data_IF_741730684788
#
_entry.id   IF_741730684788
#
_cell.length_a   1.000
_cell.length_b   1.000
_cell.length_c   1.000
_cell.angle_alpha   90.00
_cell.angle_beta   90.00
_cell.angle_gamma   90.00
#
_symmetry.space_group_name_H-M   'P 1'
#
loop_
_entity.id
_entity.type
_entity.pdbx_description
1 polymer ?
#
# COMPACT_ATOMS: atom_id res chain seq x y z
N UNK A 1 4.33 -27.16 -39.74
CA UNK A 1 3.94 -25.99 -39.15
C UNK A 1 3.84 -27.28 -37.72
N UNK A 2 5.08 -26.87 -37.10
CA UNK A 2 5.05 -26.17 -35.61
C UNK A 2 3.99 -25.67 -34.84
N UNK A 3 3.05 -26.29 -33.77
CA UNK A 3 2.41 -25.32 -33.54
C UNK A 3 3.55 -24.43 -32.02
N UNK A 4 3.22 -23.24 -31.89
CA UNK A 4 3.79 -22.33 -31.15
C UNK A 4 3.79 -22.57 -29.79
N UNK A 5 4.69 -22.83 -29.17
CA UNK A 5 4.71 -23.42 -27.54
C UNK A 5 3.77 -22.30 -27.22
N UNK A 6 2.46 -22.36 -26.63
CA UNK A 6 1.82 -21.79 -25.72
C UNK A 6 2.26 -21.36 -24.87
N UNK A 7 2.45 -19.72 -24.65
CA UNK A 7 3.19 -19.61 -23.49
C UNK A 7 2.01 -19.99 -21.85
N UNK A 8 2.54 -20.72 -21.03
CA UNK A 8 1.71 -20.86 -19.49
C UNK A 8 1.31 -19.92 -19.17
N UNK A 9 -0.58 -19.61 -19.87
CA UNK A 9 -1.09 -18.80 -18.58
C UNK A 9 -0.83 -18.28 -17.33
N UNK A 10 0.00 -17.37 -17.62
CA UNK A 10 0.39 -17.11 -15.90
C UNK A 10 -0.54 -16.40 -15.44
N UNK A 11 -0.76 -17.38 -14.02
CA UNK A 11 -1.82 -17.24 -12.56
C UNK A 11 -1.56 -15.55 -12.15
N UNK A 12 -3.09 -15.15 -12.15
CA UNK A 12 -2.90 -13.77 -11.72
C UNK A 12 -1.99 -13.59 -10.64
N UNK A 13 -0.55 -13.11 -10.71
CA UNK A 13 0.54 -12.90 -9.35
C UNK A 13 -0.34 -12.13 -8.51
N UNK A 14 -0.25 -12.72 -7.43
CA UNK A 14 -0.82 -11.47 -6.05
C UNK A 14 -0.37 -10.71 -6.02
N UNK A 15 -0.98 -9.24 -5.45
CA UNK A 15 -0.69 -8.12 -4.82
C UNK A 15 0.59 -8.29 -3.77
N UNK A 16 1.68 -7.87 -3.99
CA UNK A 16 2.02 -7.93 -2.77
C UNK A 16 1.80 -8.08 -1.45
N UNK A 17 2.36 -8.24 -0.50
CA UNK A 17 1.62 -8.44 0.99
C UNK A 17 1.52 -6.68 1.67
N UNK A 18 2.60 -6.67 1.52
CA UNK A 18 2.97 -5.41 2.06
C UNK A 18 2.02 -4.12 2.17
N UNK A 19 1.77 -4.19 0.42
CA UNK A 19 0.52 -3.17 -0.05
C UNK A 19 -0.94 -3.33 0.88
N UNK A 20 -1.21 -4.90 0.72
CA UNK A 20 -2.47 -5.34 0.83
C UNK A 20 -2.32 -4.88 2.70
N UNK A 21 -1.63 -5.07 4.01
CA UNK A 21 -1.44 -5.05 5.04
C UNK A 21 -1.43 -3.61 5.13
N UNK A 22 -0.76 -2.07 4.56
CA UNK A 22 -0.70 -1.41 4.38
C UNK A 22 -2.53 -0.55 4.44
N UNK A 23 -3.28 -0.80 3.44
CA UNK A 23 -4.39 -0.57 2.92
C UNK A 23 -5.46 -0.95 3.67
N UNK A 24 -5.31 -2.27 4.92
CA UNK A 24 -5.93 -2.82 5.66
C UNK A 24 -5.96 -1.83 6.92
N UNK A 25 -4.39 -1.48 7.62
CA UNK A 25 -4.61 -0.52 8.13
C UNK A 25 -4.73 1.13 8.29
N UNK A 26 -4.98 1.28 7.11
CA UNK A 26 -5.56 2.51 6.48
C UNK A 26 -7.12 2.97 6.58
N UNK A 27 -7.61 1.48 6.08
CA UNK A 27 -9.11 1.43 6.41
C UNK A 27 -9.30 1.71 7.76
N UNK A 28 -9.09 0.72 8.55
CA UNK A 28 -8.70 0.10 9.92
C UNK A 28 -8.71 1.57 10.39
N UNK A 29 -7.56 2.33 10.87
CA UNK A 29 -7.88 3.73 10.79
C UNK A 29 -8.75 4.70 10.52
N UNK A 30 -9.06 4.80 9.32
CA UNK A 30 -10.23 5.79 8.96
C UNK A 30 -11.52 5.35 9.77
N UNK A 31 -11.69 4.29 9.55
CA UNK A 31 -13.09 3.57 10.35
C UNK A 31 -13.10 4.16 11.90
N UNK A 32 -12.08 3.28 12.66
CA UNK A 32 -12.08 4.10 14.21
C UNK A 32 -11.88 5.51 14.52
N UNK A 33 -11.27 6.28 13.28
CA UNK A 33 -12.02 7.76 13.68
C UNK A 33 -13.02 8.16 13.69
N UNK A 34 -13.97 7.34 12.73
CA UNK A 34 -15.26 7.95 11.91
C UNK A 34 -16.09 7.44 13.53
N UNK A 35 -16.23 6.13 13.85
CA UNK A 35 -16.74 5.72 15.28
C UNK A 35 -16.23 6.30 16.54
N UNK A 36 -15.32 6.64 16.65
CA UNK A 36 -14.76 7.22 17.80
C UNK A 36 -15.40 9.23 17.66
N UNK A 37 -15.47 9.80 16.62
CA UNK A 37 -16.03 10.56 16.36
C UNK A 37 -17.74 10.78 16.26
N UNK A 38 -18.41 9.69 15.94
CA UNK A 38 -19.76 9.44 16.46
C UNK A 38 -20.42 9.34 17.77
N UNK A 39 -19.38 8.64 18.51
CA UNK A 39 -19.40 8.31 19.96
C UNK A 39 -19.38 10.08 20.67
N UNK A 40 -18.34 10.68 20.57
CA UNK A 40 -17.96 11.62 21.16
C UNK A 40 -19.24 12.76 20.71
N UNK A 41 -19.79 12.96 19.57
CA UNK A 41 -21.00 13.15 18.88
C UNK A 41 -22.07 13.31 19.83
N UNK A 42 -22.22 12.03 19.70
CA UNK A 42 -23.71 11.02 20.70
C UNK A 42 -23.43 11.51 22.21
N UNK A 43 -22.39 11.21 22.71
CA UNK A 43 -22.20 11.47 24.05
C UNK A 43 -22.21 12.90 24.62
N UNK A 44 -22.73 13.93 23.61
CA UNK A 44 -22.67 15.12 23.72
C UNK A 44 -23.70 16.05 23.94
N UNK A 45 -25.36 15.32 23.03
CA UNK A 45 -26.23 15.88 22.52
C UNK A 45 -26.92 16.38 23.33
N UNK A 46 -26.48 16.66 24.55
CA UNK A 46 -27.78 17.44 25.57
C UNK A 46 -27.47 18.61 26.37
N UNK A 47 -25.93 19.18 26.47
CA UNK A 47 -25.14 20.06 26.94
C UNK A 47 -24.08 20.75 26.91
N UNK A 48 -23.73 20.59 25.27
CA UNK A 48 -22.84 21.33 24.99
C UNK A 48 -22.70 22.46 24.17
N UNK A 49 -21.54 23.56 24.40
CA UNK A 49 -22.07 24.90 24.34
C UNK A 49 -21.14 24.82 22.22
N UNK A 50 -22.28 25.25 21.42
CA UNK A 50 -21.99 25.15 20.25
C UNK A 50 -20.57 24.97 19.71
N UNK A 51 -19.78 25.94 20.13
CA UNK A 51 -18.46 25.88 20.15
C UNK A 51 -17.69 24.44 20.18
N UNK A 52 -17.43 23.51 21.05
CA UNK A 52 -17.40 22.57 21.61
C UNK A 52 -17.95 21.35 20.14
N UNK A 53 -19.12 21.78 20.02
CA UNK A 53 -19.71 20.75 18.68
C UNK A 53 -19.01 20.74 17.66
N UNK A 54 -18.24 22.31 17.57
CA UNK A 54 -17.58 22.30 15.83
C UNK A 54 -16.74 21.71 15.80
N UNK A 55 -15.70 22.57 17.00
CA UNK A 55 -14.26 21.61 17.44
C UNK A 55 -14.31 20.09 17.25
N UNK A 56 -15.13 19.25 18.01
CA UNK A 56 -15.13 17.81 17.73
C UNK A 56 -16.05 17.38 16.01
N UNK A 57 -16.60 18.29 14.92
CA UNK A 57 -17.09 18.22 14.01
C UNK A 57 -15.71 18.10 12.96
N UNK A 58 -14.78 19.25 13.19
CA UNK A 58 -14.12 19.69 12.72
C UNK A 58 -12.72 19.21 12.71
N UNK A 59 -12.23 19.36 14.04
CA UNK A 59 -10.46 19.00 14.41
C UNK A 59 -10.41 17.17 13.79
N UNK A 60 -11.45 15.88 13.74
CA UNK A 60 -11.21 14.90 13.61
C UNK A 60 -11.41 15.05 11.96
N UNK A 61 -12.16 15.56 11.13
CA UNK A 61 -12.09 16.14 9.89
C UNK A 61 -10.65 15.93 9.14
N UNK A 62 -9.78 17.56 9.99
CA UNK A 62 -8.88 18.20 9.08
C UNK A 62 -7.59 16.58 9.51
N UNK A 63 -7.66 15.88 10.75
CA UNK A 63 -6.83 15.09 11.28
C UNK A 63 -6.94 14.13 9.90
N UNK A 64 -8.49 13.58 9.60
CA UNK A 64 -8.48 12.74 8.40
C UNK A 64 -7.96 13.14 7.08
N UNK A 65 -8.14 14.03 7.05
CA UNK A 65 -7.56 14.75 5.82
C UNK A 65 -5.37 14.63 5.56
N UNK A 66 -5.24 14.96 6.62
CA UNK A 66 -3.86 14.68 7.15
C UNK A 66 -3.49 13.83 6.56
N UNK A 67 -3.66 12.62 7.56
CA UNK A 67 -3.62 11.19 7.67
C UNK A 67 -3.61 10.28 6.33
N UNK A 68 -5.17 10.97 5.73
CA UNK A 68 -5.37 10.74 4.05
C UNK A 68 -3.95 10.64 2.93
N UNK A 69 -3.54 12.05 3.21
CA UNK A 69 -2.49 12.81 2.36
C UNK A 69 -1.14 12.32 2.55
N UNK A 70 -0.77 11.90 4.07
CA UNK A 70 0.21 11.17 4.48
C UNK A 70 -0.01 9.79 3.98
N UNK A 71 -0.43 9.09 3.90
CA UNK A 71 -1.21 7.85 3.17
C UNK A 71 -1.07 7.39 2.09
N UNK A 72 -1.17 8.53 1.21
CA UNK A 72 -1.05 8.94 -0.43
C UNK A 72 -0.26 9.22 -0.95
N UNK A 73 0.69 10.14 0.03
CA UNK A 73 1.96 10.17 -0.60
C UNK A 73 3.47 9.34 -0.13
N UNK A 74 2.75 8.65 1.09
CA UNK A 74 3.57 7.53 1.46
C UNK A 74 3.60 6.54 0.37
N UNK A 75 2.27 6.04 0.29
CA UNK A 75 2.24 4.86 -0.45
C UNK A 75 2.51 5.28 -2.20
N UNK A 76 2.09 6.76 -3.25
CA UNK A 76 2.97 6.95 -4.21
C UNK A 76 4.49 6.57 -4.06
N UNK A 77 5.35 7.16 -2.93
CA UNK A 77 6.77 7.61 -3.00
C UNK A 77 7.19 5.59 -2.96
N UNK A 78 6.55 5.00 -2.40
CA UNK A 78 6.85 3.34 -2.27
C UNK A 78 6.21 2.89 -3.96
N UNK A 79 5.56 3.38 -4.11
CA UNK A 79 4.59 2.90 -5.93
C UNK A 79 5.76 3.29 -6.79
N UNK A 80 6.08 4.65 -6.74
CA UNK A 80 6.60 5.45 -7.47
C UNK A 80 8.42 4.63 -7.61
N UNK A 81 8.85 4.63 -6.16
CA UNK A 81 10.03 3.50 -6.52
C UNK A 81 10.09 2.33 -6.68
N UNK A 82 8.97 1.15 -6.57
CA UNK A 82 8.85 0.31 -7.34
C UNK A 82 8.90 0.34 -9.24
N UNK A 83 8.79 1.28 -9.22
CA UNK A 83 8.80 2.07 -10.87
C UNK A 83 10.79 1.72 -11.27
N UNK A 84 11.24 2.10 -10.51
CA UNK A 84 12.75 2.43 -10.85
C UNK A 84 13.47 0.98 -11.37
N UNK A 85 14.13 0.68 -12.23
CA UNK A 85 14.69 -0.04 -13.08
C UNK A 85 15.60 -0.82 -12.49
N UNK A 86 16.08 -1.95 -11.97
CA UNK A 86 17.04 -2.62 -11.13
C UNK A 86 17.60 -2.26 -9.27
N UNK A 87 16.47 -1.67 -9.18
CA UNK A 87 16.19 -1.48 -7.57
C UNK A 87 15.68 -2.93 -6.60
N UNK A 88 16.01 -3.93 -5.94
CA UNK A 88 15.68 -4.89 -5.63
C UNK A 88 15.09 -4.67 -4.30
N UNK A 89 13.60 -4.62 -4.38
CA UNK A 89 12.65 -5.06 -3.09
C UNK A 89 12.04 -6.45 -2.39
N UNK A 90 12.36 -6.18 -0.81
CA UNK A 90 11.77 -7.43 -0.64
C UNK A 90 10.04 -7.20 -1.26
N UNK A 91 9.86 -8.46 -1.89
CA UNK A 91 8.55 -8.61 -2.41
C UNK A 91 7.29 -8.68 -0.70
N UNK A 92 7.79 -8.67 0.01
CA UNK A 92 7.48 -8.88 1.32
C UNK A 92 6.61 -7.71 2.41
N UNK A 93 7.89 -7.06 2.93
CA UNK A 93 7.88 -5.70 3.37
C UNK A 93 8.17 -4.57 2.39
N UNK A 94 8.73 -4.40 1.24
CA UNK A 94 9.25 -3.72 0.51
C UNK A 94 10.40 -2.80 0.56
N UNK A 95 11.33 -3.10 1.89
CA UNK A 95 12.41 -2.65 2.24
C UNK A 95 13.61 -3.19 1.02
N UNK A 96 14.40 -1.87 0.53
CA UNK A 96 15.67 -2.05 -0.65
C UNK A 96 16.41 -3.03 -0.12
N UNK A 97 16.51 -3.69 -0.70
CA UNK A 97 17.50 -4.82 -0.95
C UNK A 97 18.85 -4.83 -1.53
N UNK A 98 18.78 -3.09 -1.90
CA UNK A 98 20.20 -3.24 -2.65
C UNK A 98 21.50 -3.07 -1.74
N UNK A 99 22.95 -3.29 -2.67
CA UNK A 99 23.87 -3.54 -1.42
C UNK A 99 23.64 -5.03 -1.11
N UNK A 100 22.85 -5.88 -1.30
CA UNK A 100 22.63 -7.39 -0.34
C UNK A 100 23.09 -7.96 -1.75
N UNK A 101 23.32 -9.23 -1.47
CA UNK A 101 24.00 -10.16 -2.07
C UNK A 101 22.78 -10.67 -2.62
N UNK A 102 23.03 -11.90 -4.00
CA UNK A 102 21.87 -12.40 -4.80
C UNK A 102 20.79 -13.40 -4.32
N UNK A 103 21.33 -14.11 -3.11
CA UNK A 103 19.98 -14.19 -2.13
C UNK A 103 20.57 -13.85 -0.74
N UNK A 104 19.42 -14.00 0.19
CA UNK A 104 19.74 -13.78 1.80
C UNK A 104 18.51 -13.53 2.39
N UNK A 105 18.35 -13.13 3.78
CA UNK A 105 17.44 -13.02 4.62
C UNK A 105 16.97 -11.46 4.64
N UNK A 106 15.58 -10.90 4.81
CA UNK A 106 15.35 -9.35 4.42
C UNK A 106 15.84 -8.95 6.05
N UNK A 107 16.62 -8.18 6.28
CA UNK A 107 16.82 -7.55 7.96
C UNK A 107 15.71 -6.86 8.19
N UNK A 108 14.09 -6.29 7.35
CA UNK A 108 13.18 -5.88 8.32
C UNK A 108 12.43 -6.95 8.67
N UNK A 109 11.99 -7.86 7.69
CA UNK A 109 10.99 -8.79 7.90
C UNK A 109 11.52 -10.14 8.20
N UNK A 110 12.60 -11.05 8.20
CA UNK A 110 13.47 -11.94 8.57
C UNK A 110 13.01 -13.06 7.40
N UNK A 111 12.12 -12.29 5.89
CA UNK A 111 12.10 -13.53 4.71
C UNK A 111 12.98 -13.99 4.35
N UNK A 112 13.12 -14.88 3.60
CA UNK A 112 14.38 -15.40 2.87
C UNK A 112 13.84 -14.62 1.37
N UNK A 113 14.66 -14.32 0.18
CA UNK A 113 14.82 -13.88 -0.93
C UNK A 113 16.01 -14.15 -1.54
N UNK A 114 15.54 -14.69 -3.09
CA UNK A 114 16.73 -14.74 -4.21
C UNK A 114 16.03 -13.61 -5.08
N UNK A 115 17.17 -12.81 -5.48
CA UNK A 115 17.45 -11.72 -6.11
C UNK A 115 16.38 -11.65 -7.34
N UNK A 116 17.09 -13.21 -8.40
CA UNK A 116 16.32 -13.22 -9.45
C UNK A 116 14.83 -13.82 -9.55
N UNK A 117 14.41 -14.50 -9.13
CA UNK A 117 12.80 -14.60 -8.60
C UNK A 117 12.25 -13.37 -8.12
N UNK A 118 13.24 -12.39 -7.22
CA UNK A 118 12.06 -11.57 -6.59
C UNK A 118 12.16 -10.42 -7.81
N UNK A 119 12.92 -9.46 -8.70
CA UNK A 119 13.11 -9.07 -10.30
C UNK A 119 12.22 -9.80 -10.73
N UNK A 120 11.97 -10.98 -10.90
CA UNK A 120 11.11 -11.89 -11.83
C UNK A 120 9.68 -11.31 -11.00
N UNK A 121 9.26 -11.40 -9.93
CA UNK A 121 8.25 -11.15 -9.68
C UNK A 121 7.50 -9.80 -9.98
N UNK A 122 8.44 -8.70 -9.66
CA UNK A 122 8.21 -7.34 -9.96
C UNK A 122 7.89 -7.00 -11.09
N UNK A 123 9.01 -7.80 -12.05
CA UNK A 123 8.99 -7.29 -13.39
C UNK A 123 7.69 -7.57 -13.79
N UNK A 124 6.58 -8.71 -13.27
CA UNK A 124 5.22 -9.23 -13.46
C UNK A 124 4.58 -8.18 -13.01
N UNK A 125 4.48 -7.87 -11.87
CA UNK A 125 3.72 -6.74 -10.99
C UNK A 125 3.61 -5.21 -11.78
N UNK A 126 4.69 -5.02 -12.58
CA UNK A 126 5.09 -3.70 -13.13
C UNK A 126 4.55 -3.76 -14.54
N UNK A 127 4.29 -4.80 -15.73
CA UNK A 127 4.15 -4.98 -16.89
C UNK A 127 1.84 -5.09 -16.54
N UNK A 128 1.53 -6.34 -15.62
CA UNK A 128 0.12 -5.29 -15.47
C UNK A 128 -0.41 -3.94 -15.19
N UNK A 129 -0.03 -3.10 -14.25
CA UNK A 129 -0.24 -1.98 -14.20
C UNK A 129 0.41 -1.08 -15.73
N UNK A 130 0.60 -1.50 -16.53
CA UNK A 130 1.01 -0.92 -18.10
C UNK A 130 -0.33 -1.29 -18.57
N UNK A 131 -0.85 -2.26 -18.81
CA UNK A 131 -1.94 -2.56 -19.84
C UNK A 131 -3.09 -2.66 -19.53
N UNK A 132 -3.49 -2.33 -18.27
CA UNK A 132 -4.53 -1.31 -17.83
C UNK A 132 -4.51 0.10 -18.12
N UNK A 133 -3.41 0.17 -19.08
CA UNK A 133 -3.98 1.65 -19.37
C UNK A 133 -4.68 1.74 -21.09
N UNK A 134 -5.44 3.03 -20.83
CA UNK A 134 -6.30 3.02 -22.07
C UNK A 134 -5.49 3.70 -22.94
N UNK A 135 -5.43 3.43 -24.36
CA UNK A 135 -4.46 3.13 -25.49
C UNK A 135 -4.94 4.91 -25.22
N UNK A 136 -4.01 5.72 -25.62
CA UNK A 136 -4.07 6.72 -25.79
C UNK A 136 -4.57 7.27 -26.98
#
# INVERSE_FOLDING_TARGET
MLPEPREPVLAPHPTPPFLRKRVHRFVAGIFALCVVQAGLLLAGAGSRPFLLTVVFAVVPGIAGCVYTTWFLLTWHRATARAKIPGELRCWECGYSLDGHGEAGTCPECGKTFDAHATRAMWRGYSRRGRDDRPPA
#
